data_IF_022156611562
#
_entry.id   IF_022156611562
#
_cell.length_a   1.000
_cell.length_b   1.000
_cell.length_c   1.000
_cell.angle_alpha   90.00
_cell.angle_beta   90.00
_cell.angle_gamma   90.00
#
_symmetry.space_group_name_H-M   'P 1'
#
loop_
_entity.id
_entity.type
_entity.pdbx_description
1 polymer ?
#
# COMPACT_ATOMS: atom_id res chain seq x y z
N UNK A 1 2.13 17.27 -25.60
CA UNK A 1 2.64 16.66 -24.37
C UNK A 1 2.30 17.29 -23.05
N UNK A 2 1.35 17.16 -21.94
CA UNK A 2 1.33 17.89 -21.28
C UNK A 2 3.14 17.83 -20.22
N UNK A 3 3.45 19.03 -19.69
CA UNK A 3 4.42 18.65 -18.69
C UNK A 3 3.86 18.16 -17.35
N UNK A 4 4.88 17.17 -16.44
CA UNK A 4 4.56 16.88 -15.49
C UNK A 4 6.01 16.42 -14.65
N UNK A 5 5.88 16.22 -13.04
CA UNK A 5 6.89 15.80 -12.57
C UNK A 5 6.24 15.31 -10.73
N UNK A 6 7.29 14.14 -10.88
CA UNK A 6 6.63 13.44 -9.43
C UNK A 6 8.05 14.16 -8.17
N UNK A 7 7.35 14.73 -7.35
CA UNK A 7 7.39 15.06 -5.90
C UNK A 7 7.63 14.46 -4.58
N UNK A 8 8.79 13.77 -4.26
CA UNK A 8 8.73 12.93 -3.43
C UNK A 8 8.18 13.27 -2.13
N UNK A 9 7.25 13.16 -1.62
CA UNK A 9 6.64 13.28 -0.11
C UNK A 9 7.17 12.59 1.24
N UNK A 10 7.11 11.20 0.87
CA UNK A 10 7.75 10.82 1.88
C UNK A 10 7.65 8.99 1.57
N UNK A 11 8.18 8.44 2.96
CA UNK A 11 8.46 6.66 2.75
C UNK A 11 7.52 6.12 3.98
N UNK A 12 6.55 5.14 3.71
CA UNK A 12 6.29 4.59 4.98
C UNK A 12 6.70 2.63 4.70
N UNK A 13 6.93 2.76 5.64
CA UNK A 13 7.20 0.77 6.07
C UNK A 13 5.89 0.76 6.92
N UNK A 14 5.04 -0.61 6.41
CA UNK A 14 4.15 -1.22 7.02
C UNK A 14 4.31 -2.30 7.68
N UNK A 15 4.40 -2.68 9.07
CA UNK A 15 4.05 -4.00 9.33
C UNK A 15 3.10 -4.54 8.74
N UNK A 16 2.70 -6.02 8.49
CA UNK A 16 1.42 -6.86 8.37
C UNK A 16 1.73 -8.02 9.67
N UNK A 17 0.48 -8.25 9.96
CA UNK A 17 0.17 -9.29 10.81
C UNK A 17 0.23 -10.20 9.77
N UNK A 18 0.11 -11.79 10.08
CA UNK A 18 -0.07 -13.21 9.60
C UNK A 18 -1.31 -13.13 8.74
N UNK A 19 -1.23 -13.02 7.29
CA UNK A 19 -2.25 -13.13 6.21
C UNK A 19 -3.33 -14.21 6.75
N UNK A 20 -4.76 -13.79 6.51
CA UNK A 20 -5.92 -14.31 6.46
C UNK A 20 -6.11 -14.56 4.65
N UNK A 21 -6.17 -16.09 4.78
CA UNK A 21 -6.53 -16.48 3.12
C UNK A 21 -7.81 -17.00 3.44
N UNK A 22 -8.49 -15.71 2.87
CA UNK A 22 -9.68 -16.14 2.66
C UNK A 22 -10.20 -17.42 1.38
N UNK A 23 -8.98 -17.76 0.64
CA UNK A 23 -9.56 -18.53 -0.84
C UNK A 23 -10.04 -18.20 -1.60
N UNK A 24 -10.36 -18.90 -2.78
CA UNK A 24 -10.76 -18.64 -3.71
C UNK A 24 -11.83 -18.70 -4.16
N UNK A 25 -12.39 -17.74 -4.95
CA UNK A 25 -13.53 -16.77 -5.22
C UNK A 25 -13.55 -16.61 -7.05
N UNK A 26 -14.18 -16.07 -7.40
CA UNK A 26 -14.47 -16.15 -9.00
C UNK A 26 -13.80 -14.84 -9.54
N UNK A 27 -13.45 -14.25 -8.74
CA UNK A 27 -12.13 -13.38 -9.47
C UNK A 27 -10.73 -13.52 -9.31
N UNK A 28 -10.65 -14.63 -8.52
CA UNK A 28 -9.32 -15.36 -8.17
C UNK A 28 -9.06 -15.57 -6.28
N UNK A 29 -8.12 -15.47 -5.92
CA UNK A 29 -7.46 -15.89 -4.26
C UNK A 29 -7.90 -14.42 -3.57
N UNK A 30 -8.66 -14.07 -2.41
CA UNK A 30 -8.38 -13.44 -1.82
C UNK A 30 -7.28 -13.48 -0.58
N UNK A 31 -7.00 -12.89 -0.04
CA UNK A 31 -5.93 -12.34 1.23
C UNK A 31 -6.13 -11.28 1.90
N UNK A 32 -6.49 -11.18 3.54
CA UNK A 32 -6.64 -10.07 3.95
C UNK A 32 -5.35 -9.63 4.64
N UNK A 33 -4.61 -8.80 4.38
CA UNK A 33 -3.56 -8.65 5.18
C UNK A 33 -3.89 -7.16 6.31
N UNK A 34 -3.54 -7.47 7.77
CA UNK A 34 -4.59 -6.53 8.17
C UNK A 34 -3.07 -5.94 8.92
N UNK A 35 -3.03 -4.59 9.01
CA UNK A 35 -1.59 -3.41 9.37
C UNK A 35 -1.77 -3.55 10.94
N UNK A 36 -0.64 -3.81 10.98
CA UNK A 36 -0.03 -4.04 12.32
C UNK A 36 0.50 -2.75 13.52
N UNK A 37 0.95 -1.76 11.81
CA UNK A 37 1.74 -0.86 12.44
C UNK A 37 2.46 -0.13 11.41
N UNK A 38 3.52 0.98 12.14
CA UNK A 38 4.59 0.91 11.17
C UNK A 38 5.30 2.49 11.08
N UNK A 39 5.60 2.58 10.12
CA UNK A 39 6.86 4.06 10.48
C UNK A 39 6.60 4.87 8.97
N UNK A 40 6.39 6.59 9.28
CA UNK A 40 6.44 7.33 8.24
C UNK A 40 7.51 8.43 8.25
N UNK A 41 8.28 8.65 7.41
CA UNK A 41 9.45 9.43 7.46
C UNK A 41 9.52 10.24 5.92
N UNK A 42 9.97 11.49 5.83
CA UNK A 42 9.49 12.19 4.92
C UNK A 42 9.85 13.68 4.87
N UNK A 43 10.29 14.63 3.85
CA UNK A 43 10.31 16.30 4.05
C UNK A 43 9.10 16.61 4.06
N UNK A 44 8.12 16.07 3.82
CA UNK A 44 6.68 16.59 4.02
C UNK A 44 5.65 16.09 5.16
N UNK A 45 6.09 15.00 5.51
CA UNK A 45 5.43 14.46 6.21
C UNK A 45 5.94 13.33 7.43
N UNK A 46 6.45 13.26 8.45
CA UNK A 46 6.83 12.43 9.35
C UNK A 46 5.59 12.08 10.45
N UNK A 47 5.41 10.50 10.79
CA UNK A 47 4.74 10.50 11.89
C UNK A 47 4.61 8.71 12.12
N UNK A 48 3.81 8.00 12.17
CA UNK A 48 3.24 6.26 12.83
C UNK A 48 2.61 5.72 11.14
N UNK A 49 2.76 5.22 11.16
CA UNK A 49 1.36 4.34 10.20
C UNK A 49 0.42 3.70 11.61
N UNK A 50 -0.71 4.08 11.74
CA UNK A 50 -1.76 3.19 12.58
C UNK A 50 -1.64 1.55 12.73
N UNK A 51 -1.73 0.96 13.80
CA UNK A 51 -2.71 -0.36 13.33
C UNK A 51 -4.30 -0.56 13.15
N UNK A 52 -4.59 -0.26 12.27
CA UNK A 52 -5.67 -0.20 11.98
C UNK A 52 -6.20 0.05 10.13
N UNK A 53 -6.60 -0.88 9.88
CA UNK A 53 -7.24 -1.01 8.83
C UNK A 53 -6.57 -2.47 7.88
N UNK A 54 -6.40 -2.54 6.25
CA UNK A 54 -5.76 -3.98 6.13
C UNK A 54 -5.68 -3.49 4.58
N UNK A 55 -4.97 -4.28 3.69
CA UNK A 55 -5.59 -4.42 2.41
C UNK A 55 -5.78 -5.97 2.08
N UNK A 56 -7.04 -5.43 1.60
CA UNK A 56 -8.02 -6.88 0.84
C UNK A 56 -7.27 -7.32 -0.47
N UNK A 57 -6.67 -7.64 -0.55
CA UNK A 57 -5.96 -8.36 -2.06
C UNK A 57 -5.97 -9.64 -2.30
N UNK A 58 -6.36 -9.31 -3.90
CA UNK A 58 -6.79 -10.33 -4.78
C UNK A 58 -6.13 -10.92 -5.74
N UNK A 59 -5.70 -11.59 -5.97
CA UNK A 59 -4.53 -12.51 -6.82
C UNK A 59 -5.57 -12.63 -8.10
N UNK A 60 -5.50 -12.01 -9.04
CA UNK A 60 -6.20 -13.00 -10.46
C UNK A 60 -5.45 -14.04 -10.88
N UNK A 61 -6.19 -14.83 -11.30
CA UNK A 61 -5.94 -16.17 -12.51
C UNK A 61 -4.86 -16.07 -13.42
N UNK A 62 -4.63 -14.92 -13.67
CA UNK A 62 -3.30 -14.24 -14.66
C UNK A 62 -2.34 -13.65 -13.84
N UNK A 63 -2.81 -14.28 -12.57
CA UNK A 63 -0.76 -13.63 -11.71
C UNK A 63 -0.88 -12.39 -11.28
N UNK A 64 -1.92 -11.32 -11.88
CA UNK A 64 -2.13 -9.93 -11.30
C UNK A 64 -3.01 -10.07 -9.78
N UNK A 65 -2.17 -9.16 -8.90
CA UNK A 65 -2.48 -8.75 -7.89
C UNK A 65 -3.12 -7.85 -7.93
N UNK A 66 -4.42 -7.19 -7.30
CA UNK A 66 -4.95 -6.21 -7.22
C UNK A 66 -4.95 -5.73 -5.76
N UNK A 67 -4.30 -4.33 -5.24
CA UNK A 67 -4.87 -4.14 -3.80
C UNK A 67 -5.83 -3.13 -3.35
N UNK A 68 -6.71 -3.45 -2.22
CA UNK A 68 -7.52 -2.19 -1.71
C UNK A 68 -7.54 -2.06 -0.37
N UNK A 69 -6.47 -0.99 -0.29
CA UNK A 69 -6.24 -0.91 1.16
C UNK A 69 -6.65 0.59 1.82
N UNK A 70 -7.17 0.64 2.90
CA UNK A 70 -7.32 1.71 3.69
C UNK A 70 -6.37 1.80 5.16
N UNK A 71 -6.12 2.50 5.55
CA UNK A 71 -4.97 2.97 6.56
C UNK A 71 -5.21 4.06 7.26
N UNK A 72 -4.40 4.37 8.31
CA UNK A 72 -4.21 5.91 9.21
C UNK A 72 -3.15 6.25 9.26
N UNK A 73 -2.43 7.35 8.99
CA UNK A 73 -1.26 7.92 9.54
C UNK A 73 -1.69 8.84 10.47
N UNK A 74 -0.72 8.80 11.84
CA UNK A 74 -0.75 10.42 12.99
C UNK A 74 0.79 10.37 12.50
N UNK A 75 0.69 11.97 12.37
CA UNK A 75 1.89 12.51 12.45
C UNK A 75 2.61 12.96 13.75
N UNK A 76 3.79 13.30 13.81
CA UNK A 76 4.16 13.38 14.81
C UNK A 76 3.85 14.59 15.79
N UNK A 77 3.01 15.95 15.07
CA UNK A 77 2.39 16.53 15.87
C UNK A 77 0.58 16.54 15.75
N UNK A 78 0.49 15.41 15.95
CA UNK A 78 -0.71 14.74 16.48
C UNK A 78 -2.32 14.78 15.07
N UNK A 79 -1.72 15.32 13.83
CA UNK A 79 -2.37 14.98 12.60
C UNK A 79 -3.35 14.07 12.46
N UNK A 80 -4.70 13.25 12.31
CA UNK A 80 -4.77 12.36 11.69
C UNK A 80 -5.19 12.30 10.36
N UNK A 81 -4.67 11.01 9.61
CA UNK A 81 -4.70 11.23 7.90
C UNK A 81 -5.38 10.17 7.19
N UNK A 82 -6.11 10.18 6.87
CA UNK A 82 -6.86 8.80 6.41
C UNK A 82 -6.29 8.06 5.27
N UNK A 83 -5.72 7.60 4.37
CA UNK A 83 -5.40 7.21 3.28
C UNK A 83 -6.08 5.72 2.97
N UNK A 84 -6.25 5.80 1.74
CA UNK A 84 -6.86 4.92 0.88
C UNK A 84 -6.18 4.96 -0.66
N UNK A 85 -5.66 3.64 -0.77
CA UNK A 85 -5.24 3.42 -2.25
C UNK A 85 -5.45 1.91 -2.94
N UNK A 86 -5.26 2.07 -4.05
CA UNK A 86 -5.63 0.99 -4.98
C UNK A 86 -4.45 0.40 -5.38
N UNK A 87 -3.80 -0.26 -5.92
CA UNK A 87 -2.35 -0.71 -7.13
C UNK A 87 -2.40 -1.87 -7.37
N UNK A 88 -1.52 -2.74 -8.58
CA UNK A 88 -0.89 -3.96 -8.81
C UNK A 88 0.25 -4.06 -8.03
N UNK A 89 0.42 -5.57 -8.11
CA UNK A 89 1.94 -6.17 -8.37
C UNK A 89 1.91 -7.56 -9.22
N UNK A 90 2.60 -7.92 -10.37
CA UNK A 90 2.39 -8.62 -10.76
C UNK A 90 3.57 -9.91 -10.15
N UNK A 91 2.73 -11.33 -10.25
CA UNK A 91 3.80 -11.98 -9.88
C UNK A 91 3.69 -13.14 -11.00
N UNK A 92 3.62 -12.80 -12.16
CA UNK A 92 3.84 -13.52 -13.65
C UNK A 92 2.64 -14.63 -14.45
N UNK A 93 2.77 -14.63 -15.10
CA UNK A 93 1.56 -15.46 -16.08
C UNK A 93 1.24 -16.89 -14.53
N UNK A 94 2.16 -17.19 -14.22
CA UNK A 94 1.85 -18.60 -13.32
C UNK A 94 1.84 -18.27 -11.89
N UNK A 95 1.79 -16.76 -11.85
CA UNK A 95 1.68 -16.37 -9.87
C UNK A 95 0.58 -17.05 -9.16
N UNK A 96 -0.71 -17.44 -10.06
CA UNK A 96 -1.86 -17.72 -9.50
C UNK A 96 -1.32 -19.26 -8.77
N UNK A 97 -0.95 -20.16 -9.82
CA UNK A 97 -0.44 -21.38 -9.78
C UNK A 97 0.19 -21.78 -8.76
N UNK A 98 1.25 -20.65 -8.41
CA UNK A 98 2.83 -21.10 -7.75
C UNK A 98 2.14 -20.46 -6.48
N UNK A 99 1.06 -19.56 -6.18
CA UNK A 99 0.67 -18.86 -4.94
C UNK A 99 -0.38 -20.20 -4.49
N UNK A 100 -1.23 -20.99 -4.80
CA UNK A 100 -1.78 -22.11 -4.63
C UNK A 100 -0.79 -23.52 -4.06
N UNK A 101 0.24 -23.30 -4.13
CA UNK A 101 1.06 -24.39 -4.42
C UNK A 101 1.73 -23.62 -2.97
N UNK A 102 1.84 -22.31 -2.56
CA UNK A 102 2.91 -21.72 -1.49
C UNK A 102 4.06 -21.82 -2.26
N UNK A 103 3.95 -21.36 -3.04
CA UNK A 103 5.56 -20.94 -4.14
C UNK A 103 5.25 -19.64 -4.27
N UNK A 104 5.57 -18.74 -3.17
CA UNK A 104 5.74 -17.20 -3.15
C UNK A 104 7.06 -16.75 -4.03
N UNK A 105 7.02 -15.67 -4.98
CA UNK A 105 9.06 -15.06 -4.38
C UNK A 105 8.93 -14.59 -2.92
N UNK A 106 10.30 -13.87 -3.07
CA UNK A 106 10.59 -13.49 -1.65
C UNK A 106 10.24 -12.46 -1.62
N UNK A 107 9.60 -10.99 -2.79
CA UNK A 107 9.66 -9.71 -2.41
C UNK A 107 8.37 -9.69 -4.33
N UNK A 108 7.54 -8.71 -3.71
CA UNK A 108 6.86 -7.92 -4.94
C UNK A 108 6.80 -6.94 -5.06
N UNK A 109 6.85 -6.41 -6.22
CA UNK A 109 6.99 -4.71 -6.25
C UNK A 109 5.40 -4.03 -6.82
N UNK A 110 5.53 -3.70 -6.15
CA UNK A 110 3.77 -2.88 -6.17
C UNK A 110 3.96 -1.44 -6.69
N UNK A 111 2.82 -1.04 -7.48
CA UNK A 111 2.55 0.27 -8.00
C UNK A 111 1.29 0.82 -7.36
N UNK A 112 1.38 1.76 -6.80
CA UNK A 112 -0.15 2.05 -6.26
C UNK A 112 -0.95 3.59 -7.01
N UNK A 113 -1.80 4.08 -6.38
CA UNK A 113 -2.54 5.38 -6.27
C UNK A 113 -2.93 6.03 -5.24
N UNK A 114 -2.39 6.34 -4.23
CA UNK A 114 -3.02 7.19 -2.83
C UNK A 114 -3.44 8.11 -3.16
N UNK A 115 -4.23 8.05 -1.92
CA UNK A 115 -5.20 9.56 -2.12
C UNK A 115 -4.90 9.39 -0.47
N UNK A 116 -4.99 10.91 0.13
CA UNK A 116 -4.79 11.37 1.73
C UNK A 116 -6.15 11.96 1.87
N UNK A 117 -6.85 12.14 3.24
CA UNK A 117 -7.76 12.95 3.52
C UNK A 117 -7.41 13.50 5.42
N UNK A 118 -7.74 14.45 5.22
CA UNK A 118 -7.63 14.73 6.86
C UNK A 118 -8.26 16.28 7.18
N UNK A 119 -8.43 16.86 8.16
CA UNK A 119 -9.02 17.90 8.80
C UNK A 119 -8.39 18.76 9.43
N UNK A 120 -6.97 18.30 9.66
CA UNK A 120 -6.38 19.51 10.35
C UNK A 120 -5.31 20.29 9.31
N UNK A 121 -5.32 21.43 10.11
CA UNK A 121 -5.14 22.82 9.40
C UNK A 121 -3.99 22.86 8.61
N UNK A 122 -2.74 22.48 9.54
CA UNK A 122 -1.79 22.59 8.70
C UNK A 122 -1.29 21.29 7.29
N UNK A 123 -2.27 20.27 7.12
CA UNK A 123 -1.52 19.19 6.24
C UNK A 123 -3.39 19.12 5.30
N UNK A 124 -4.17 20.18 5.37
CA UNK A 124 -4.90 20.24 4.33
C UNK A 124 -4.88 20.47 2.79
N UNK A 125 -3.38 20.54 2.46
CA UNK A 125 -2.62 20.35 1.21
C UNK A 125 -2.18 19.17 1.34
N UNK A 126 -2.49 18.15 2.08
CA UNK A 126 -2.91 16.20 1.28
C UNK A 126 -4.18 16.31 0.61
N UNK A 127 -5.11 17.19 0.90
CA UNK A 127 -6.37 16.88 0.48
C UNK A 127 -6.41 16.81 -0.97
N UNK A 128 -5.61 18.03 -1.63
CA UNK A 128 -5.58 18.21 -2.61
C UNK A 128 -4.28 17.48 -3.59
N UNK A 129 -4.01 16.39 -3.61
CA UNK A 129 -2.48 16.00 -4.39
C UNK A 129 -2.89 14.31 -5.38
N UNK A 130 -2.56 14.16 -6.33
CA UNK A 130 -3.09 13.01 -6.54
C UNK A 130 -1.51 12.37 -5.99
N UNK A 131 -1.42 10.82 -5.81
CA UNK A 131 -0.27 10.64 -5.70
C UNK A 131 0.56 9.56 -5.99
N UNK A 132 1.20 9.01 -6.57
CA UNK A 132 1.75 7.36 -6.73
C UNK A 132 3.07 6.90 -6.00
N UNK A 133 2.22 5.56 -5.80
CA UNK A 133 3.26 4.84 -4.56
C UNK A 133 4.19 3.66 -5.44
N UNK A 134 5.38 3.95 -5.16
CA UNK A 134 6.41 2.76 -5.89
C UNK A 134 7.01 1.82 -4.19
N UNK A 135 6.40 0.93 -4.55
CA UNK A 135 7.03 0.01 -3.75
C UNK A 135 7.52 -1.32 -3.82
N UNK A 136 7.63 -2.02 -2.30
CA UNK A 136 7.89 -3.73 -2.70
C UNK A 136 7.35 -4.26 -1.30
N UNK A 137 6.77 -5.11 -1.17
CA UNK A 137 6.36 -6.08 -0.04
C UNK A 137 7.08 -7.48 -0.26
N UNK A 138 7.72 -7.53 1.24
CA UNK A 138 8.60 -8.60 1.41
C UNK A 138 7.53 -9.53 2.32
N UNK A 139 7.47 -10.83 1.75
CA UNK A 139 6.45 -11.77 2.39
C UNK A 139 7.57 -12.79 3.66
N UNK A 140 8.40 -12.60 3.49
CA UNK A 140 9.24 -13.36 4.67
C UNK A 140 9.81 -12.81 6.20
N UNK A 141 9.30 -11.29 5.92
CA UNK A 141 9.03 -10.15 7.43
C UNK A 141 7.58 -9.97 6.84
N UNK A 142 6.79 -10.20 6.25
CA UNK A 142 5.61 -9.29 6.23
C UNK A 142 5.30 -8.00 6.12
N UNK A 143 6.71 -7.22 4.96
CA UNK A 143 6.71 -5.72 5.87
C UNK A 143 6.33 -5.00 4.35
N UNK A 144 6.23 -4.27 4.09
CA UNK A 144 5.55 -3.72 2.66
C UNK A 144 6.08 -1.76 2.74
N UNK A 145 7.24 -1.55 1.37
CA UNK A 145 7.62 -0.65 1.78
C UNK A 145 7.18 0.42 0.48
N UNK A 146 6.71 1.91 1.00
CA UNK A 146 6.57 2.33 -0.52
C UNK A 146 7.26 3.81 0.07
N UNK A 147 7.71 4.36 -1.23
CA UNK A 147 7.60 5.37 -1.78
C UNK A 147 6.76 6.14 -2.55
N UNK A 148 5.82 7.63 -1.55
CA UNK A 148 4.79 8.07 -2.15
C UNK A 148 5.45 9.68 -2.66
N UNK A 149 4.94 9.69 -4.07
CA UNK A 149 5.00 11.09 -4.65
C UNK A 149 4.04 11.56 -5.26
N UNK A 150 3.58 12.75 -5.00
CA UNK A 150 2.94 13.87 -5.74
C UNK A 150 2.85 14.00 -6.77
N UNK A 151 1.62 14.16 -8.08
CA UNK A 151 2.08 13.94 -9.42
C UNK A 151 1.71 15.51 -9.35
N UNK A 152 2.36 16.21 -10.22
CA UNK A 152 2.45 17.98 -10.81
C UNK A 152 2.14 18.38 -11.86
#
# INVERSE_FOLDING_TARGET
MLDYRLDHLFTFVAQLQPPQVLGAMATGVRVNFAIAGGDVSGPRLKGRLLAVGADFFNLQTDGVGTLDVRAAIETHDGALIDVRYQGVGDLGEDGHARFLRGELPPTLALRTAPRMATSHPDYLWANRLQCIGIGEADFSTLKVRYDVYSVR
#
